data_IF_398823844202
#
_entry.id   IF_398823844202
#
_cell.length_a   1.000
_cell.length_b   1.000
_cell.length_c   1.000
_cell.angle_alpha   90.00
_cell.angle_beta   90.00
_cell.angle_gamma   90.00
#
_symmetry.space_group_name_H-M   'P 1'
#
loop_
_entity.id
_entity.type
_entity.pdbx_description
1 polymer ?
#
# COMPACT_ATOMS: atom_id res chain seq x y z
N UNK A 1 54.11 38.13 8.97
CA UNK A 1 54.45 37.81 10.12
C UNK A 1 53.74 36.26 11.13
N UNK A 2 54.77 35.49 10.66
CA UNK A 2 54.30 33.93 11.59
C UNK A 2 52.99 32.97 10.94
N UNK A 3 53.48 32.32 9.98
CA UNK A 3 53.98 30.31 10.19
C UNK A 3 53.03 29.79 11.38
N UNK A 4 52.71 28.43 10.79
CA UNK A 4 53.17 27.25 10.91
C UNK A 4 52.50 26.05 10.55
N UNK A 5 52.54 25.23 9.98
CA UNK A 5 52.68 23.94 9.49
C UNK A 5 51.37 23.25 9.57
N UNK A 6 51.22 21.96 8.66
CA UNK A 6 50.74 20.73 8.43
C UNK A 6 50.91 19.09 9.49
N UNK A 7 49.92 18.98 10.09
CA UNK A 7 50.37 17.93 10.49
C UNK A 7 48.80 16.67 10.44
N UNK A 8 49.24 15.73 9.28
CA UNK A 8 48.75 14.43 9.37
C UNK A 8 48.24 13.61 10.43
N UNK A 9 47.27 13.18 10.87
CA UNK A 9 47.53 11.45 11.39
C UNK A 9 46.38 11.30 11.20
N UNK A 10 46.57 9.28 10.64
CA UNK A 10 45.74 8.59 10.02
C UNK A 10 45.49 7.64 11.38
N UNK A 11 43.87 7.60 10.95
CA UNK A 11 43.16 6.75 11.45
C UNK A 11 42.99 5.11 11.01
N UNK A 12 43.86 4.19 12.44
CA UNK A 12 43.93 2.70 12.56
C UNK A 12 42.56 1.99 13.25
N UNK A 13 41.93 1.26 12.33
CA UNK A 13 41.64 0.03 12.87
C UNK A 13 40.39 0.15 13.82
N UNK A 14 39.53 -0.85 12.87
CA UNK A 14 38.36 -2.09 13.68
C UNK A 14 38.05 -1.38 15.25
N UNK A 15 37.05 -1.41 15.94
CA UNK A 15 36.67 -2.13 16.88
C UNK A 15 35.08 -2.39 16.72
N UNK A 16 34.73 -3.59 16.78
CA UNK A 16 33.36 -4.00 17.07
C UNK A 16 32.94 -3.38 18.51
N UNK A 17 31.58 -2.86 18.30
CA UNK A 17 31.38 -1.97 19.81
C UNK A 17 29.55 -3.17 19.30
N UNK A 18 29.30 -4.44 20.05
CA UNK A 18 28.09 -5.08 19.88
C UNK A 18 27.25 -4.07 21.41
N UNK A 19 25.98 -3.47 20.59
CA UNK A 19 24.92 -2.76 20.88
C UNK A 19 24.02 -3.52 20.88
N UNK A 20 23.13 -4.18 22.40
CA UNK A 20 22.57 -5.26 22.81
C UNK A 20 21.76 -4.56 23.20
N UNK A 21 21.12 -3.69 22.49
CA UNK A 21 19.75 -3.16 23.00
C UNK A 21 19.22 -3.77 24.50
N UNK A 22 19.36 -3.52 25.35
CA UNK A 22 18.63 -3.81 26.32
C UNK A 22 16.72 -4.00 25.96
N UNK A 23 15.91 -4.84 26.57
CA UNK A 23 14.66 -4.88 26.65
C UNK A 23 14.68 -4.12 27.57
N UNK A 24 13.18 -2.87 27.86
CA UNK A 24 13.18 -2.03 28.61
C UNK A 24 11.94 -2.88 28.89
N UNK A 25 12.35 -3.58 30.30
CA UNK A 25 11.59 -4.25 31.22
C UNK A 25 11.42 -3.82 32.44
N UNK A 26 11.03 -2.86 32.86
CA UNK A 26 10.25 -2.23 33.94
C UNK A 26 10.26 -3.61 34.80
N UNK A 27 10.56 -3.83 35.98
CA UNK A 27 10.16 -4.46 36.27
C UNK A 27 9.21 -4.02 37.82
N UNK A 28 8.08 -4.74 37.79
CA UNK A 28 7.68 -4.62 39.08
C UNK A 28 6.83 -6.15 39.46
N UNK A 29 6.96 -5.96 40.76
CA UNK A 29 5.66 -7.06 41.48
C UNK A 29 5.28 -8.63 41.21
N UNK A 30 5.78 -9.61 41.90
CA UNK A 30 4.83 -10.84 41.44
C UNK A 30 3.42 -10.08 41.92
N UNK A 31 2.74 -10.91 40.48
CA UNK A 31 1.53 -11.80 40.27
C UNK A 31 1.43 -12.61 39.47
N UNK A 32 1.03 -13.69 39.23
CA UNK A 32 0.82 -14.79 38.94
C UNK A 32 -0.70 -14.50 37.65
N UNK A 33 -0.18 -14.04 36.52
CA UNK A 33 -0.70 -13.76 35.20
C UNK A 33 -0.98 -14.63 34.66
N UNK A 34 -2.17 -15.64 34.85
CA UNK A 34 -2.72 -16.22 33.96
C UNK A 34 -2.64 -15.84 32.41
N UNK A 35 -1.68 -15.68 31.77
CA UNK A 35 -1.58 -15.17 30.30
C UNK A 35 -3.33 -15.68 29.29
N UNK A 36 -4.17 -15.15 29.77
CA UNK A 36 -5.36 -15.18 29.07
C UNK A 36 -5.11 -14.44 27.51
N UNK A 37 -4.75 -15.51 26.79
CA UNK A 37 -4.48 -14.98 25.40
C UNK A 37 -5.97 -14.43 25.49
N UNK A 38 -6.22 -13.24 24.36
CA UNK A 38 -7.63 -13.21 24.19
C UNK A 38 -8.16 -13.62 23.74
N UNK A 39 -8.98 -14.54 23.57
CA UNK A 39 -9.72 -15.02 22.77
C UNK A 39 -10.34 -14.24 21.76
N UNK A 40 -10.00 -14.10 20.49
CA UNK A 40 -11.23 -13.66 19.49
C UNK A 40 -12.51 -14.05 19.20
N UNK A 41 -12.72 -13.44 20.05
CA UNK A 41 -14.61 -13.74 19.71
C UNK A 41 -14.71 -13.34 18.39
N UNK A 42 -14.84 -14.05 17.35
CA UNK A 42 -15.58 -13.87 16.15
C UNK A 42 -16.64 -13.14 16.17
N UNK A 43 -16.36 -11.90 15.67
CA UNK A 43 -18.01 -11.23 15.75
C UNK A 43 -18.51 -11.88 14.56
N UNK A 44 -19.60 -12.16 14.96
CA UNK A 44 -20.69 -12.58 13.68
C UNK A 44 -20.80 -11.61 12.63
N UNK A 45 -20.88 -12.31 11.87
CA UNK A 45 -20.88 -11.20 10.32
C UNK A 45 -22.37 -11.07 10.08
N UNK A 46 -23.08 -10.00 10.08
CA UNK A 46 -24.40 -9.23 10.06
C UNK A 46 -24.92 -9.56 9.09
N UNK A 47 -26.13 -10.00 8.94
CA UNK A 47 -27.05 -9.78 7.76
C UNK A 47 -27.04 -8.84 7.08
N UNK A 48 -26.67 -8.18 5.82
CA UNK A 48 -26.17 -7.46 4.89
C UNK A 48 -28.13 -6.82 4.73
N UNK A 49 -28.13 -5.37 4.42
CA UNK A 49 -30.07 -4.89 4.44
C UNK A 49 -29.88 -4.87 3.17
N UNK A 50 -28.83 -5.03 2.13
CA UNK A 50 -28.63 -4.90 0.65
C UNK A 50 -27.92 -6.09 0.07
N UNK A 51 -28.22 -6.94 -0.76
CA UNK A 51 -26.71 -7.50 -1.73
C UNK A 51 -26.80 -6.97 -3.20
N UNK A 52 -26.17 -7.05 -3.93
CA UNK A 52 -25.31 -6.76 -5.14
C UNK A 52 -24.63 -7.82 -5.73
N UNK A 53 -25.52 -9.03 -6.20
CA UNK A 53 -24.60 -10.50 -6.61
C UNK A 53 -23.42 -10.11 -7.58
N UNK A 54 -24.21 -9.28 -8.54
CA UNK A 54 -23.49 -8.68 -9.78
C UNK A 54 -23.37 -7.69 -10.60
N UNK A 55 -22.39 -6.79 -9.88
CA UNK A 55 -21.91 -5.35 -10.35
C UNK A 55 -21.89 -5.15 -11.95
N UNK A 56 -22.70 -4.05 -12.28
CA UNK A 56 -22.37 -3.72 -13.58
C UNK A 56 -22.54 -2.26 -13.89
N UNK A 57 -21.55 -1.45 -14.55
CA UNK A 57 -21.40 -0.11 -14.57
C UNK A 57 -20.38 0.20 -15.76
N UNK A 58 -19.63 1.67 -15.26
CA UNK A 58 -18.92 2.42 -16.27
C UNK A 58 -17.78 2.23 -15.57
N UNK A 59 -16.70 2.80 -15.27
CA UNK A 59 -15.37 2.73 -14.67
C UNK A 59 -15.31 3.12 -13.01
N UNK A 60 -14.03 2.52 -12.60
CA UNK A 60 -13.03 2.89 -11.44
C UNK A 60 -11.94 4.05 -12.28
N UNK A 61 -11.61 4.87 -11.15
CA UNK A 61 -10.56 5.75 -11.97
C UNK A 61 -9.99 6.35 -11.32
N UNK A 62 -8.48 6.10 -11.09
CA UNK A 62 -7.14 6.23 -10.54
C UNK A 62 -6.30 7.75 -11.05
N UNK A 63 -6.80 8.74 -10.68
CA UNK A 63 -5.96 9.73 -10.96
C UNK A 63 -4.88 9.82 -10.98
N UNK A 64 -4.13 10.14 -11.77
CA UNK A 64 -2.23 9.73 -12.02
C UNK A 64 -1.48 11.01 -11.07
N UNK A 65 -0.79 10.68 -9.26
CA UNK A 65 -0.12 11.55 -9.23
C UNK A 65 1.11 12.64 -9.92
N UNK A 66 0.75 13.92 -9.72
CA UNK A 66 1.68 14.77 -10.66
C UNK A 66 3.08 14.39 -10.06
N UNK A 67 3.23 13.80 -9.34
CA UNK A 67 4.84 13.88 -8.95
C UNK A 67 5.33 12.45 -9.60
N UNK A 68 4.22 11.34 -9.60
CA UNK A 68 4.58 10.14 -10.37
C UNK A 68 4.72 10.45 -11.80
N UNK A 69 4.09 11.42 -12.54
CA UNK A 69 3.80 11.68 -13.55
C UNK A 69 5.26 12.37 -14.35
N UNK A 70 5.38 13.10 -13.73
CA UNK A 70 6.64 14.19 -13.46
C UNK A 70 8.36 12.96 -13.17
N UNK A 71 8.11 11.57 -12.35
CA UNK A 71 8.80 11.39 -12.41
C UNK A 71 8.76 9.90 -13.59
N UNK A 72 7.98 9.62 -14.00
CA UNK A 72 7.78 8.72 -15.30
C UNK A 72 8.51 9.70 -16.65
N UNK A 73 8.40 10.49 -16.88
CA UNK A 73 8.83 11.64 -18.01
C UNK A 73 10.46 11.91 -17.65
N UNK A 74 10.72 12.38 -16.36
CA UNK A 74 12.20 12.08 -15.63
C UNK A 74 12.85 11.14 -16.30
N UNK A 75 12.46 10.00 -16.25
CA UNK A 75 12.72 8.36 -16.20
C UNK A 75 12.21 8.28 -18.04
N UNK A 76 12.15 8.55 -18.46
CA UNK A 76 12.20 8.54 -20.36
C UNK A 76 10.64 7.24 -20.14
N UNK A 77 9.98 6.76 -19.37
CA UNK A 77 8.98 6.00 -19.28
C UNK A 77 7.89 6.99 -20.06
N UNK A 78 7.43 5.83 -20.74
CA UNK A 78 5.76 6.66 -21.80
C UNK A 78 5.00 5.62 -20.55
N UNK A 79 3.85 6.42 -20.25
CA UNK A 79 2.43 5.64 -19.28
C UNK A 79 1.57 5.08 -20.45
N UNK A 80 0.92 3.77 -20.30
CA UNK A 80 -0.04 3.72 -21.32
C UNK A 80 -0.93 2.60 -20.52
N UNK A 81 -1.98 1.86 -21.35
CA UNK A 81 -2.76 1.21 -21.25
C UNK A 81 -2.79 -0.54 -21.26
N UNK A 82 -3.64 -1.13 -20.67
CA UNK A 82 -4.10 -3.03 -21.03
C UNK A 82 -5.05 -2.52 -21.58
N UNK A 83 -5.46 -3.33 -22.61
CA UNK A 83 -6.52 -4.16 -22.68
C UNK A 83 -7.81 -2.69 -22.99
N UNK A 84 -8.81 -2.85 -22.16
CA UNK A 84 -10.08 -2.24 -22.20
C UNK A 84 -9.70 -0.73 -21.05
N UNK A 85 -8.66 -0.78 -20.45
CA UNK A 85 -8.44 0.71 -19.94
C UNK A 85 -8.32 1.49 -20.53
N UNK A 86 -8.71 2.92 -20.18
CA UNK A 86 -8.36 4.16 -20.91
C UNK A 86 -7.26 5.27 -20.21
N UNK A 87 -6.65 6.16 -20.83
CA UNK A 87 -6.02 6.94 -19.93
C UNK A 87 -6.10 7.88 -20.66
N UNK A 88 -7.38 8.97 -19.74
CA UNK A 88 -7.98 10.39 -20.23
C UNK A 88 -7.77 11.51 -18.72
N UNK A 89 -7.71 12.28 -19.33
CA UNK A 89 -7.67 13.38 -18.03
C UNK A 89 -6.16 13.47 -17.10
N UNK A 90 -5.60 12.50 -17.60
CA UNK A 90 -4.25 12.07 -16.44
C UNK A 90 -4.85 11.21 -15.47
N UNK A 91 -6.03 10.56 -16.09
CA UNK A 91 -6.68 9.44 -14.96
C UNK A 91 -6.38 8.12 -15.35
N UNK A 92 -6.25 6.96 -14.64
CA UNK A 92 -6.65 5.68 -15.37
C UNK A 92 -8.02 5.26 -15.20
N UNK A 93 -8.59 4.97 -16.23
CA UNK A 93 -10.15 4.74 -15.97
C UNK A 93 -10.17 2.69 -16.23
N UNK A 94 -10.86 2.25 -15.37
CA UNK A 94 -10.81 0.71 -15.51
C UNK A 94 -12.05 0.28 -15.19
N UNK A 95 -13.08 -0.05 -16.71
CA UNK A 95 -14.16 -0.51 -16.42
C UNK A 95 -14.39 -2.02 -15.40
N UNK A 96 -15.63 -1.66 -15.06
CA UNK A 96 -15.74 -2.37 -14.09
C UNK A 96 -16.69 -3.59 -15.14
N UNK A 97 -15.70 -5.05 -15.06
CA UNK A 97 -16.37 -6.33 -15.49
C UNK A 97 -16.60 -7.32 -14.73
N UNK A 98 -17.63 -7.35 -13.25
CA UNK A 98 -17.84 -8.00 -12.03
C UNK A 98 -17.90 -7.42 -10.95
N UNK A 99 -18.18 -8.49 -10.43
CA UNK A 99 -17.93 -8.35 -8.67
C UNK A 99 -19.69 -8.29 -7.38
N UNK A 100 -19.63 -8.18 -6.46
CA UNK A 100 -20.79 -7.90 -5.67
C UNK A 100 -20.10 -6.89 -4.90
N UNK A 101 -21.13 -6.40 -3.90
CA UNK A 101 -21.55 -5.56 -3.14
C UNK A 101 -22.28 -5.62 -2.04
N UNK A 102 -21.85 -5.92 -0.83
CA UNK A 102 -22.86 -6.28 0.33
C UNK A 102 -22.84 -4.97 0.87
N UNK A 103 -24.17 -4.22 1.73
CA UNK A 103 -24.24 -3.09 1.98
C UNK A 103 -24.94 -3.59 3.60
N UNK A 104 -24.33 -3.48 4.93
CA UNK A 104 -24.64 -3.45 6.27
C UNK A 104 -25.09 -1.66 6.79
N UNK A 105 -25.80 -2.22 7.67
CA UNK A 105 -26.31 -1.19 8.62
C UNK A 105 -25.21 -0.64 9.20
N UNK A 106 -25.07 0.85 8.81
CA UNK A 106 -24.13 1.74 9.87
C UNK A 106 -24.66 2.25 11.24
N UNK A 107 -25.44 1.62 11.41
CA UNK A 107 -25.99 1.77 12.87
C UNK A 107 -25.70 0.90 13.63
N UNK A 108 -24.97 -0.34 13.47
CA UNK A 108 -24.38 -1.07 13.77
C UNK A 108 -22.65 -1.01 13.97
N UNK A 109 -22.29 -1.95 14.94
CA UNK A 109 -20.73 -1.46 15.18
C UNK A 109 -19.48 -2.58 13.97
N UNK A 110 -20.22 -3.61 12.84
CA UNK A 110 -20.11 -3.34 11.37
C UNK A 110 -19.16 -3.41 10.99
N UNK A 111 -18.03 -3.23 10.10
CA UNK A 111 -17.17 -2.24 9.70
C UNK A 111 -16.59 -2.50 8.77
N UNK A 112 -15.94 -2.29 7.39
CA UNK A 112 -17.13 -1.14 6.88
C UNK A 112 -18.31 -1.89 6.32
N UNK A 113 -18.92 -0.61 6.09
CA UNK A 113 -20.80 -0.64 6.38
C UNK A 113 -21.34 -1.57 4.37
N UNK A 114 -20.10 -0.91 3.88
CA UNK A 114 -19.69 -1.20 2.00
C UNK A 114 -18.74 -2.37 1.70
N UNK A 115 -19.39 -3.86 1.55
CA UNK A 115 -17.83 -4.48 1.20
C UNK A 115 -18.53 -5.29 -0.20
N UNK A 116 -17.39 -5.54 -0.56
CA UNK A 116 -17.28 -6.41 -1.76
C UNK A 116 -16.38 -6.58 -2.47
N UNK A 117 -16.39 -7.31 -3.82
CA UNK A 117 -15.33 -7.18 -4.93
C UNK A 117 -15.77 -6.43 -6.30
N UNK A 118 -14.66 -6.02 -6.93
CA UNK A 118 -14.78 -5.13 -7.73
C UNK A 118 -13.72 -5.73 -8.63
N UNK A 119 -13.88 -6.34 -9.96
CA UNK A 119 -13.50 -6.66 -10.85
C UNK A 119 -13.25 -6.14 -12.17
N UNK A 120 -11.94 -5.66 -12.80
CA UNK A 120 -11.18 -5.13 -13.97
C UNK A 120 -10.72 -6.17 -15.04
N UNK A 121 -11.01 -7.07 -15.27
CA UNK A 121 -10.53 -8.10 -16.31
C UNK A 121 -10.38 -7.88 -17.19
N UNK A 122 -9.06 -8.20 -17.84
CA UNK A 122 -8.18 -7.30 -19.40
C UNK A 122 -8.06 -6.19 -18.97
N UNK A 123 -8.18 -5.00 -17.99
CA UNK A 123 -7.38 -3.69 -18.13
C UNK A 123 -6.37 -3.85 -17.01
N UNK A 124 -5.33 -2.80 -17.51
CA UNK A 124 -4.04 -2.35 -16.57
C UNK A 124 -3.47 -1.14 -17.24
N UNK A 125 -2.99 -1.09 -16.59
CA UNK A 125 -1.64 -0.04 -16.70
C UNK A 125 -0.33 -0.42 -17.34
N UNK A 126 0.17 0.49 -18.41
CA UNK A 126 1.21 -0.45 -19.16
C UNK A 126 2.77 0.79 -19.28
N UNK A 127 3.76 0.23 -18.91
CA UNK A 127 4.76 1.46 -18.88
C UNK A 127 5.93 0.99 -20.28
N UNK A 128 6.37 2.00 -20.98
CA UNK A 128 7.19 1.86 -22.25
C UNK A 128 8.23 2.52 -21.99
N UNK A 129 9.06 1.76 -22.46
CA UNK A 129 10.58 2.20 -22.51
C UNK A 129 11.50 2.02 -23.95
N UNK A 130 11.91 2.59 -24.79
CA UNK A 130 11.86 1.97 -26.05
C UNK A 130 11.48 0.91 -26.41
N UNK A 131 11.97 -0.34 -26.72
CA UNK A 131 11.59 -2.12 -27.31
C UNK A 131 10.72 -2.55 -25.74
N UNK A 132 11.02 -2.28 -24.40
CA UNK A 132 10.36 -2.87 -23.15
C UNK A 132 9.53 -1.98 -23.03
N UNK A 133 8.07 -3.17 -22.91
CA UNK A 133 7.17 -2.72 -22.40
C UNK A 133 6.66 -3.64 -21.06
N UNK A 134 6.33 -3.05 -20.36
CA UNK A 134 5.70 -4.06 -18.64
C UNK A 134 4.47 -3.58 -18.92
N UNK A 135 3.50 -4.61 -18.43
CA UNK A 135 1.94 -4.41 -17.95
C UNK A 135 2.04 -4.85 -16.53
N UNK A 136 0.88 -4.28 -16.01
CA UNK A 136 0.22 -4.35 -14.88
C UNK A 136 -1.05 -3.98 -14.82
N UNK A 137 -1.10 -5.69 -14.46
CA UNK A 137 -2.70 -6.54 -14.78
C UNK A 137 -3.24 -6.82 -13.24
#
# INVERSE_FOLDING_TARGET
MRNITKATLGLLTAGILTISMAACSSSSESTDSTSSSPTSSAESTPTPVASIPSLTGVDTAVLLDSGFAAALTSLGLTPGTVGTATLTDGSLHFPITGGNVDYYDPAQKYRPYVQGTIKHEGSGFSLTAGDTVVDLT
#
